data_IF_362708219716
#
_entry.id   IF_362708219716
#
_cell.length_a   1.000
_cell.length_b   1.000
_cell.length_c   1.000
_cell.angle_alpha   90.00
_cell.angle_beta   90.00
_cell.angle_gamma   90.00
#
_symmetry.space_group_name_H-M   'P 1'
#
loop_
_entity.id
_entity.type
_entity.pdbx_description
1 polymer ?
#
# COMPACT_ATOMS: atom_id res chain seq x y z
N UNK A 1 -3.98 -34.14 0.42
CA UNK A 1 -3.81 -33.19 1.87
C UNK A 1 -2.38 -32.38 1.26
N UNK A 2 -1.88 -32.81 0.99
CA UNK A 2 -0.57 -32.16 0.81
C UNK A 2 -0.34 -30.83 -0.36
N UNK A 3 -1.18 -30.90 -1.14
CA UNK A 3 -1.81 -29.77 -2.32
C UNK A 3 -1.82 -28.88 -1.98
N UNK A 4 -2.97 -29.15 -0.58
CA UNK A 4 -3.80 -27.58 -0.12
C UNK A 4 -2.68 -27.07 0.81
N UNK A 5 -2.37 -27.83 1.72
CA UNK A 5 -0.94 -27.36 2.53
C UNK A 5 0.12 -26.60 2.07
N UNK A 6 0.73 -27.31 0.50
CA UNK A 6 1.87 -26.69 -0.08
C UNK A 6 1.22 -24.92 -0.77
N UNK A 7 -0.14 -25.44 -1.18
CA UNK A 7 -0.55 -24.27 -1.95
C UNK A 7 -0.73 -22.86 -0.71
N UNK A 8 -1.19 -23.30 0.78
CA UNK A 8 -1.40 -22.52 1.89
C UNK A 8 -0.18 -21.99 1.98
N UNK A 9 0.99 -22.45 1.95
CA UNK A 9 2.50 -21.93 2.47
C UNK A 9 2.63 -20.90 1.15
N UNK A 10 2.53 -21.16 0.08
CA UNK A 10 2.93 -19.86 -0.65
C UNK A 10 2.17 -19.15 -1.18
N UNK A 11 1.08 -19.14 -0.50
CA UNK A 11 0.05 -17.75 -0.07
C UNK A 11 0.33 -16.75 1.01
N UNK A 12 0.57 -17.52 1.75
CA UNK A 12 0.66 -16.76 3.35
C UNK A 12 1.94 -15.85 3.37
N UNK A 13 3.13 -16.30 2.89
CA UNK A 13 4.43 -15.27 2.84
C UNK A 13 4.03 -14.11 1.82
N UNK A 14 3.54 -14.67 0.49
CA UNK A 14 3.25 -13.31 -0.26
C UNK A 14 2.46 -12.97 -0.38
N UNK A 15 1.62 -12.84 0.40
CA UNK A 15 0.65 -11.62 0.77
C UNK A 15 1.00 -11.06 2.40
N UNK A 16 1.66 -11.76 3.21
CA UNK A 16 2.14 -11.36 4.20
C UNK A 16 3.66 -9.55 3.82
N UNK A 17 4.43 -10.52 2.79
CA UNK A 17 5.27 -9.67 2.42
C UNK A 17 4.80 -8.39 1.41
N UNK A 18 3.52 -8.38 0.85
CA UNK A 18 3.21 -7.25 -0.01
C UNK A 18 2.64 -6.53 0.98
N UNK A 19 1.83 -6.43 2.40
CA UNK A 19 1.00 -6.18 3.38
C UNK A 19 2.91 -5.67 4.23
N UNK A 20 3.66 -5.74 4.25
CA UNK A 20 4.59 -5.24 4.78
C UNK A 20 5.23 -3.97 3.87
N UNK A 21 5.84 -4.10 3.19
CA UNK A 21 5.90 -2.82 1.98
C UNK A 21 5.08 -1.82 2.10
N UNK A 22 3.92 -1.98 1.59
CA UNK A 22 3.11 -0.92 1.60
C UNK A 22 2.90 -0.18 3.10
N UNK A 23 2.99 -0.31 4.45
CA UNK A 23 3.33 0.19 5.50
C UNK A 23 4.16 1.28 5.56
N UNK A 24 5.22 0.98 5.25
CA UNK A 24 6.45 2.31 5.01
C UNK A 24 5.29 3.35 4.28
N UNK A 25 5.38 3.19 2.90
CA UNK A 25 5.10 4.30 2.24
C UNK A 25 4.25 5.07 2.31
N UNK A 26 3.10 4.29 3.06
CA UNK A 26 1.64 5.35 3.22
C UNK A 26 1.79 5.71 4.46
N UNK A 27 2.82 5.13 5.65
CA UNK A 27 3.27 6.19 6.54
C UNK A 27 3.85 7.62 6.23
N UNK A 28 4.68 7.66 5.54
CA UNK A 28 5.30 8.95 4.86
C UNK A 28 4.11 9.59 4.18
N UNK A 29 3.39 9.10 3.41
CA UNK A 29 2.15 9.87 2.16
C UNK A 29 1.36 10.68 3.72
N UNK A 30 0.91 9.88 4.54
CA UNK A 30 0.07 9.98 5.99
C UNK A 30 0.47 11.45 6.70
N UNK A 31 1.59 11.55 6.59
CA UNK A 31 2.37 12.59 7.19
C UNK A 31 2.71 13.74 6.26
N UNK A 32 2.58 13.91 5.27
CA UNK A 32 2.86 14.96 4.34
C UNK A 32 1.83 16.58 4.65
N UNK A 33 0.72 16.22 5.02
CA UNK A 33 -0.41 17.19 5.13
C UNK A 33 -0.02 17.81 6.17
N UNK A 34 0.37 16.89 7.31
CA UNK A 34 0.71 17.40 9.00
C UNK A 34 2.33 18.46 8.10
N UNK A 35 2.69 17.96 7.82
CA UNK A 35 4.75 18.13 7.95
C UNK A 35 4.17 19.65 6.77
N UNK A 36 3.05 19.83 6.15
CA UNK A 36 3.04 21.24 4.87
C UNK A 36 2.30 22.03 5.48
N UNK A 37 1.69 21.94 6.90
CA UNK A 37 0.29 22.64 7.83
C UNK A 37 1.09 23.40 8.43
N UNK A 38 2.30 22.72 8.92
CA UNK A 38 3.05 23.08 10.18
C UNK A 38 4.35 24.09 9.35
N UNK A 39 4.77 23.67 8.06
CA UNK A 39 6.00 24.47 7.59
C UNK A 39 4.84 26.19 6.99
N UNK A 40 3.40 26.08 6.66
CA UNK A 40 2.88 26.88 6.43
C UNK A 40 2.46 27.60 7.76
N UNK A 41 2.44 27.45 8.87
CA UNK A 41 1.99 27.78 10.14
C UNK A 41 3.14 29.01 10.50
N UNK A 42 4.66 28.01 10.34
CA UNK A 42 5.59 28.77 10.65
C UNK A 42 5.72 29.79 9.66
N UNK A 43 5.80 29.51 8.15
CA UNK A 43 5.69 31.00 7.26
C UNK A 43 5.04 32.00 7.54
N UNK A 44 3.79 31.49 7.96
CA UNK A 44 2.98 32.45 8.20
C UNK A 44 3.32 33.91 9.12
N UNK A 45 4.19 33.20 10.31
CA UNK A 45 4.34 34.38 11.49
C UNK A 45 5.95 34.93 10.37
N UNK A 46 5.83 35.06 9.39
CA UNK A 46 7.26 35.50 8.25
C UNK A 46 8.16 34.91 8.45
N UNK A 47 8.53 33.68 9.57
CA UNK A 47 10.06 32.86 9.27
C UNK A 47 10.11 32.37 7.85
N UNK A 48 11.41 32.42 7.20
CA UNK A 48 11.90 31.86 6.36
C UNK A 48 11.25 30.19 6.04
N UNK A 49 11.48 29.87 5.02
CA UNK A 49 11.29 28.03 4.95
C UNK A 49 12.48 27.27 5.24
N UNK A 50 13.50 27.96 5.02
CA UNK A 50 14.84 27.30 5.41
C UNK A 50 14.31 27.05 7.61
N UNK A 51 14.00 28.56 7.74
CA UNK A 51 13.94 28.45 9.26
C UNK A 51 12.66 27.47 9.47
N UNK A 52 11.85 27.69 8.79
CA UNK A 52 10.81 26.46 9.47
C UNK A 52 10.85 24.85 9.40
N UNK A 53 11.71 24.52 7.92
CA UNK A 53 12.62 23.11 8.25
C UNK A 53 13.35 22.81 9.68
N UNK A 54 14.13 23.97 9.90
CA UNK A 54 14.99 23.92 10.96
C UNK A 54 14.19 23.67 12.75
N UNK A 55 13.01 24.03 12.75
CA UNK A 55 11.44 24.07 13.59
C UNK A 55 11.34 22.65 13.59
N UNK A 56 10.40 22.80 12.12
CA UNK A 56 9.78 21.41 12.05
C UNK A 56 10.66 19.85 12.51
N UNK A 57 11.61 19.75 11.87
CA UNK A 57 12.81 18.46 12.28
C UNK A 57 12.34 18.36 13.85
N UNK A 58 12.45 19.27 14.71
CA UNK A 58 12.09 19.02 16.36
C UNK A 58 10.90 18.57 16.50
N UNK A 59 10.41 18.45 15.29
CA UNK A 59 8.96 17.90 15.81
C UNK A 59 8.76 16.15 15.19
N UNK A 60 8.00 15.54 16.17
CA UNK A 60 7.70 13.92 15.98
C UNK A 60 6.61 14.20 14.49
N UNK A 61 7.15 13.54 13.63
CA UNK A 61 6.32 13.34 12.26
C UNK A 61 6.65 11.90 11.91
N UNK A 62 6.61 11.21 12.85
CA UNK A 62 7.19 9.58 12.59
C UNK A 62 8.42 9.02 11.45
N UNK A 63 7.80 8.34 10.99
CA UNK A 63 8.75 8.12 9.52
C UNK A 63 9.35 9.02 8.55
N UNK A 64 8.43 10.03 8.45
CA UNK A 64 8.86 11.20 8.09
C UNK A 64 10.18 12.15 8.56
N UNK A 65 10.08 12.18 9.86
CA UNK A 65 10.86 13.00 10.65
C UNK A 65 12.49 12.96 10.11
N UNK A 66 12.62 10.93 9.39
CA UNK A 66 14.19 10.69 9.18
C UNK A 66 14.36 11.41 7.55
N UNK A 67 13.53 11.91 7.11
CA UNK A 67 13.97 12.76 5.51
C UNK A 67 13.88 13.82 5.64
N UNK A 68 13.04 14.50 6.92
CA UNK A 68 12.94 16.18 7.52
C UNK A 68 14.74 16.31 7.09
N UNK A 69 15.48 15.25 8.36
CA UNK A 69 16.62 15.41 9.09
C UNK A 69 17.38 15.47 7.99
N UNK A 70 17.11 14.81 6.66
CA UNK A 70 18.17 14.33 5.09
C UNK A 70 17.77 16.30 4.61
N UNK A 71 17.04 16.98 4.43
CA UNK A 71 16.26 17.98 4.26
C UNK A 71 17.31 18.46 4.60
N UNK A 72 17.31 18.62 6.08
CA UNK A 72 17.98 19.56 6.66
C UNK A 72 19.56 19.70 6.72
N UNK A 73 20.19 18.75 6.60
CA UNK A 73 21.27 18.28 6.50
C UNK A 73 21.98 19.14 5.35
N UNK A 74 21.44 18.44 4.22
CA UNK A 74 21.47 19.06 3.21
C UNK A 74 21.49 20.50 3.01
N UNK A 75 20.56 20.95 3.02
CA UNK A 75 21.04 22.76 3.51
C UNK A 75 22.14 23.08 4.40
N UNK A 76 22.28 22.49 5.46
CA UNK A 76 23.30 22.85 6.36
C UNK A 76 24.37 22.55 5.33
N UNK A 77 24.42 21.97 4.79
CA UNK A 77 25.78 21.81 3.63
C UNK A 77 26.02 22.51 2.84
N UNK A 78 25.24 23.47 2.80
CA UNK A 78 25.08 24.55 1.75
C UNK A 78 23.74 24.29 0.04
N UNK A 79 23.16 23.42 -0.08
CA UNK A 79 22.18 22.97 -0.92
C UNK A 79 21.35 24.23 -1.11
N UNK A 80 20.77 24.34 -1.94
CA UNK A 80 19.62 25.51 -1.76
C UNK A 80 18.82 24.93 -1.34
N UNK A 81 17.23 25.51 -0.86
CA UNK A 81 16.31 25.04 -0.44
C UNK A 81 15.78 23.95 -1.57
N UNK A 82 15.50 24.77 -2.64
CA UNK A 82 14.88 23.62 -3.60
C UNK A 82 15.63 22.59 -4.48
N UNK A 83 17.18 22.49 -4.50
CA UNK A 83 17.13 21.17 -4.29
C UNK A 83 17.15 20.40 -3.14
N UNK A 84 17.55 20.82 -2.09
CA UNK A 84 17.42 19.87 -1.17
C UNK A 84 16.09 19.38 -0.99
N UNK A 85 14.57 19.98 -1.32
CA UNK A 85 13.24 19.41 -1.91
C UNK A 85 13.28 18.61 -3.13
N UNK A 86 14.25 18.87 -4.31
CA UNK A 86 14.11 17.88 -5.29
C UNK A 86 14.52 16.45 -4.70
N UNK A 87 15.65 16.34 -4.29
CA UNK A 87 16.38 15.42 -3.93
C UNK A 87 15.65 14.68 -2.96
N UNK A 88 14.92 15.59 -1.88
CA UNK A 88 13.42 14.52 -0.86
C UNK A 88 12.66 13.71 -1.94
N UNK A 89 12.42 14.46 -3.33
CA UNK A 89 11.31 13.99 -3.97
C UNK A 89 11.82 12.65 -4.52
N UNK A 90 13.17 13.02 -5.14
CA UNK A 90 13.44 11.93 -5.81
C UNK A 90 13.98 10.53 -4.95
N UNK A 91 13.81 10.44 -3.59
CA UNK A 91 14.32 9.39 -3.06
C UNK A 91 12.81 8.93 -2.58
N UNK A 92 12.02 9.47 -2.09
CA UNK A 92 10.59 9.16 -2.14
C UNK A 92 9.51 8.10 -3.05
N UNK A 93 10.00 9.60 -4.05
CA UNK A 93 9.02 8.72 -5.28
C UNK A 93 7.56 8.53 -5.20
N UNK A 94 6.69 9.41 -4.86
CA UNK A 94 5.05 9.55 -4.40
C UNK A 94 5.14 10.48 -5.39
N UNK A 95 3.62 10.50 -5.94
CA UNK A 95 3.05 11.58 -6.90
C UNK A 95 2.44 12.88 -5.89
N UNK A 96 2.18 12.23 -4.26
CA UNK A 96 1.35 13.31 -3.37
C UNK A 96 2.99 14.53 -3.28
N UNK A 97 4.13 13.78 -3.14
CA UNK A 97 5.15 14.36 -2.69
C UNK A 97 5.86 15.24 -3.82
N UNK A 98 5.82 14.88 -5.05
CA UNK A 98 6.37 15.49 -6.47
C UNK A 98 5.35 16.81 -6.33
N UNK A 99 4.24 16.55 -6.33
CA UNK A 99 3.12 17.98 -6.21
C UNK A 99 3.34 18.80 -5.31
N UNK A 100 3.69 18.40 -4.23
CA UNK A 100 4.16 19.65 -2.87
C UNK A 100 5.34 20.01 -3.32
N UNK A 101 6.49 19.09 -3.88
CA UNK A 101 7.70 20.01 -4.06
C UNK A 101 7.72 20.68 -5.36
N UNK A 102 6.31 20.55 -5.76
CA UNK A 102 6.61 21.61 -7.54
C UNK A 102 5.97 22.62 -6.85
N UNK A 103 4.93 22.39 -6.35
CA UNK A 103 3.93 24.07 -5.84
C UNK A 103 5.39 24.43 -5.16
N UNK A 104 5.69 23.97 -3.66
CA UNK A 104 6.44 24.78 -2.85
C UNK A 104 7.67 25.20 -3.97
N UNK A 105 8.92 24.85 -4.93
CA UNK A 105 9.95 25.39 -5.57
C UNK A 105 9.07 26.44 -6.32
N UNK A 106 7.62 26.26 -7.16
CA UNK A 106 7.28 26.99 -7.43
C UNK A 106 7.10 28.41 -7.54
N UNK A 107 6.03 28.04 -6.04
CA UNK A 107 5.83 29.91 -5.33
C UNK A 107 7.61 30.23 -4.82
N UNK A 108 8.40 29.49 -4.74
CA UNK A 108 9.25 30.01 -4.29
C UNK A 108 10.42 30.92 -5.31
N UNK A 109 9.98 30.37 -6.17
CA UNK A 109 10.68 31.36 -7.56
C UNK A 109 9.93 32.76 -7.93
N UNK A 110 8.74 32.66 -7.51
CA UNK A 110 7.44 33.95 -8.03
C UNK A 110 7.16 34.51 -6.85
N UNK A 111 8.18 34.76 -5.71
CA UNK A 111 7.53 35.93 -5.01
C UNK A 111 6.64 36.25 -4.29
N UNK A 112 6.49 34.97 -4.07
CA UNK A 112 4.32 35.61 -3.56
C UNK A 112 4.59 34.78 -2.19
N UNK A 113 3.18 35.08 -1.26
CA UNK A 113 2.95 34.20 -0.24
C UNK A 113 3.02 32.79 -0.16
N UNK A 114 4.54 32.61 0.22
CA UNK A 114 4.79 31.22 0.27
C UNK A 114 3.86 30.18 1.23
N UNK A 115 3.49 30.47 2.58
CA UNK A 115 2.45 30.58 3.17
C UNK A 115 1.12 29.94 2.98
N UNK A 116 0.60 30.65 1.99
CA UNK A 116 -0.88 30.16 1.24
C UNK A 116 -0.28 29.42 0.34
N UNK A 117 0.69 29.38 -0.51
CA UNK A 117 0.71 28.09 -1.09
C UNK A 117 1.18 26.62 -0.40
N UNK A 118 1.96 26.58 0.40
CA UNK A 118 2.33 25.87 1.60
C UNK A 118 0.64 24.94 1.89
N UNK A 119 -0.26 26.02 2.59
CA UNK A 119 -1.75 25.77 2.61
C UNK A 119 -2.32 24.83 1.92
N UNK A 120 -2.19 25.16 0.81
CA UNK A 120 -3.01 24.80 -0.47
C UNK A 120 -2.87 23.23 -0.66
N UNK A 121 -1.34 22.87 -0.70
CA UNK A 121 -0.49 22.33 -1.11
C UNK A 121 -0.75 20.90 0.19
N UNK A 122 -0.64 21.76 1.38
CA UNK A 122 -1.49 20.65 2.82
C UNK A 122 -2.82 20.16 2.44
N UNK A 123 -3.52 21.20 1.94
CA UNK A 123 -5.48 20.63 1.90
C UNK A 123 -5.15 19.53 0.31
N UNK A 124 -4.10 19.96 -0.77
CA UNK A 124 -4.10 18.86 -1.68
C UNK A 124 -3.85 17.48 -1.01
N UNK A 125 -2.88 17.63 -0.66
CA UNK A 125 -2.44 16.35 0.14
C UNK A 125 -3.31 15.83 0.99
N UNK A 126 -3.92 16.26 1.91
CA UNK A 126 -4.93 15.61 2.69
C UNK A 126 -6.47 14.92 2.10
N UNK A 127 -7.01 15.80 1.48
CA UNK A 127 -7.61 15.49 0.82
C UNK A 127 -7.54 14.01 -0.36
N UNK A 128 -6.04 13.80 -0.95
CA UNK A 128 -5.49 13.00 -1.79
C UNK A 128 -5.27 11.61 -0.96
N UNK A 129 -4.96 11.94 0.01
CA UNK A 129 -4.76 10.61 1.17
C UNK A 129 -6.50 10.37 1.47
N UNK A 130 -7.68 11.37 1.78
CA UNK A 130 -8.77 10.92 2.22
C UNK A 130 -9.65 10.21 1.12
N UNK A 131 -9.32 10.46 -0.31
CA UNK A 131 -9.39 9.51 -1.48
C UNK A 131 -8.64 8.06 -1.28
N UNK A 132 -7.10 8.11 -1.26
CA UNK A 132 -7.05 6.78 -1.24
C UNK A 132 -7.69 5.84 -0.16
N UNK A 133 -7.68 6.53 1.16
CA UNK A 133 -8.37 5.90 2.16
C UNK A 133 -9.41 5.21 1.84
N UNK A 134 -10.54 6.33 1.48
CA UNK A 134 -12.01 5.38 1.38
C UNK A 134 -11.65 4.48 0.04
N UNK A 135 -10.73 4.76 -0.99
CA UNK A 135 -10.55 3.40 -2.07
C UNK A 135 -10.11 2.31 -1.21
N UNK A 136 -9.37 2.15 -0.74
CA UNK A 136 -8.77 1.14 -0.07
C UNK A 136 -9.85 0.33 0.83
N UNK A 137 -10.50 1.42 1.66
CA UNK A 137 -12.08 0.42 2.17
C UNK A 137 -12.46 -0.37 0.86
N UNK A 138 -12.87 0.22 0.21
CA UNK A 138 -13.74 -0.36 -1.04
C UNK A 138 -12.66 -1.83 -1.29
N UNK A 139 -11.57 -1.34 -1.71
CA UNK A 139 -11.33 -2.72 -2.07
C UNK A 139 -10.65 -3.74 -0.94
N UNK A 140 -10.38 -3.25 -0.05
CA UNK A 140 -10.76 -4.56 0.94
C UNK A 140 -12.09 -5.09 1.28
N UNK A 141 -13.09 -4.77 1.05
CA UNK A 141 -14.39 -5.74 1.06
C UNK A 141 -14.64 -6.45 -0.12
N UNK A 142 -13.80 -6.15 -1.22
CA UNK A 142 -13.65 -6.98 -2.49
C UNK A 142 -13.10 -8.36 -2.06
N UNK A 143 -11.37 -8.17 -1.96
CA UNK A 143 -10.76 -9.17 -0.77
C UNK A 143 -11.67 -10.55 -0.33
N UNK A 144 -12.51 -9.68 1.03
CA UNK A 144 -13.23 -10.61 1.89
C UNK A 144 -13.52 -11.17 1.19
N UNK A 145 -14.69 -10.78 0.25
CA UNK A 145 -15.40 -11.49 -0.31
C UNK A 145 -15.24 -12.58 -0.78
N UNK A 146 -13.60 -12.70 -2.18
CA UNK A 146 -13.84 -13.38 -3.09
C UNK A 146 -12.45 -14.91 -1.60
N UNK A 147 -11.96 -14.20 -0.54
CA UNK A 147 -11.56 -15.11 0.30
C UNK A 147 -12.76 -15.76 0.11
N UNK A 148 -13.93 -15.01 1.11
CA UNK A 148 -15.17 -16.00 1.77
C UNK A 148 -15.94 -16.65 0.58
N UNK A 149 -15.96 -16.58 -0.79
CA UNK A 149 -16.36 -17.79 -1.77
C UNK A 149 -15.03 -18.50 -2.17
N UNK A 150 -13.85 -18.40 -1.80
CA UNK A 150 -13.18 -19.25 -1.96
C UNK A 150 -13.18 -20.34 -0.50
N UNK A 151 -13.43 -19.76 0.76
CA UNK A 151 -13.38 -20.62 1.81
C UNK A 151 -15.00 -21.53 1.41
N UNK A 152 -15.85 -21.27 0.92
CA UNK A 152 -16.93 -22.28 1.05
C UNK A 152 -16.70 -22.84 -0.29
N UNK A 153 -15.97 -22.71 -1.47
CA UNK A 153 -15.57 -23.42 -2.59
C UNK A 153 -14.86 -24.70 -1.81
N UNK A 154 -13.95 -24.71 -1.06
CA UNK A 154 -13.11 -25.45 -0.25
C UNK A 154 -13.97 -26.40 0.32
N UNK A 155 -14.88 -25.89 1.33
CA UNK A 155 -15.63 -26.52 1.93
C UNK A 155 -16.49 -27.36 1.08
N UNK A 156 -17.11 -27.00 0.41
CA UNK A 156 -18.00 -27.97 -0.59
C UNK A 156 -16.75 -29.50 -1.73
N UNK A 157 -15.80 -28.78 -2.05
CA UNK A 157 -14.69 -29.56 -2.02
C UNK A 157 -14.57 -30.68 -1.40
N UNK A 158 -14.47 -30.45 0.04
CA UNK A 158 -13.82 -31.44 1.25
C UNK A 158 -15.52 -32.38 1.41
N UNK A 159 -16.48 -31.78 1.50
CA UNK A 159 -17.52 -32.16 1.54
C UNK A 159 -17.93 -33.32 0.08
N UNK A 160 -17.53 -33.09 -1.00
CA UNK A 160 -17.66 -34.05 -1.72
C UNK A 160 -16.90 -34.88 -1.76
N UNK A 161 -15.25 -34.70 -1.41
CA UNK A 161 -14.46 -35.83 -1.58
C UNK A 161 -14.93 -36.86 -0.55
N UNK A 162 -15.46 -36.14 0.98
CA UNK A 162 -15.44 -36.92 1.92
C UNK A 162 -16.77 -37.69 1.18
N UNK A 163 -17.55 -37.59 1.10
CA UNK A 163 -19.12 -38.22 1.47
C UNK A 163 -19.48 -39.24 -0.32
N UNK A 164 -18.92 -38.24 -1.10
CA UNK A 164 -18.93 -39.67 -2.44
C UNK A 164 -17.90 -40.67 -2.58
N UNK A 165 -16.24 -40.16 -2.02
CA UNK A 165 -15.73 -41.80 -1.98
C UNK A 165 -15.86 -42.37 -1.48
N UNK A 166 -16.90 -42.09 0.19
CA UNK A 166 -17.25 -43.66 0.88
C UNK A 166 -18.74 -43.90 0.31
N UNK A 167 -19.31 -43.38 -0.78
CA UNK A 167 -20.39 -43.64 -0.97
C UNK A 167 -20.42 -45.00 -2.56
N UNK A 168 -18.83 -44.74 -3.10
CA UNK A 168 -18.51 -45.18 -4.19
C UNK A 168 -18.02 -46.73 -3.36
N UNK A 169 -17.36 -46.97 -2.56
CA UNK A 169 -16.27 -47.93 -1.54
C UNK A 169 -17.41 -48.38 -0.92
N UNK A 170 -18.59 -48.27 -0.43
CA UNK A 170 -19.66 -49.18 -0.06
C UNK A 170 -20.82 -49.86 -1.40
N UNK A 171 -20.68 -49.08 -2.34
CA UNK A 171 -21.30 -49.31 -3.68
C UNK A 171 -20.63 -50.92 -4.12
N UNK A 172 -19.58 -50.60 -4.34
CA UNK A 172 -18.00 -51.68 -4.45
C UNK A 172 -18.16 -52.90 -3.93
N UNK A 173 -18.38 -52.70 -2.35
CA UNK A 173 -17.90 -53.73 -1.51
C UNK A 173 -19.43 -54.71 -1.32
N UNK A 174 -20.49 -53.68 -1.69
CA UNK A 174 -21.92 -54.22 -2.09
C UNK A 174 -22.23 -55.24 -3.48
N UNK A 175 -20.87 -55.21 -4.23
CA UNK A 175 -21.31 -55.98 -5.87
C UNK A 175 -19.95 -56.71 -5.84
N UNK A 176 -20.21 -58.28 -5.73
CA UNK A 176 -19.15 -59.17 -5.83
C UNK A 176 -19.48 -59.93 -7.28
N UNK A 177 -19.80 -59.12 -7.96
CA UNK A 177 -20.18 -59.77 -9.43
C UNK A 177 -19.92 -58.48 -9.90
N UNK A 178 -18.52 -58.78 -10.85
CA UNK A 178 -18.03 -57.37 -12.33
C UNK A 178 -19.09 -56.86 -12.74
N UNK A 179 -19.08 -55.51 -12.90
CA UNK A 179 -19.19 -54.89 -14.43
C UNK A 179 -18.06 -54.31 -14.77
N UNK A 180 -17.01 -54.50 -15.02
CA UNK A 180 -16.20 -53.91 -14.93
C UNK A 180 -16.92 -52.78 -16.71
N UNK A 181 -16.76 -51.75 -16.52
CA UNK A 181 -17.04 -50.74 -17.52
C UNK A 181 -16.11 -50.68 -18.52
N UNK A 182 -15.41 -51.14 -19.11
CA UNK A 182 -14.72 -51.12 -19.90
C UNK A 182 -14.94 -49.66 -20.74
N UNK A 183 -14.18 -48.59 -20.72
CA UNK A 183 -13.97 -47.51 -21.06
C UNK A 183 -12.59 -48.18 -21.97
N UNK A 184 -13.13 -48.31 -23.43
CA UNK A 184 -11.80 -48.60 -24.60
C UNK A 184 -11.89 -47.34 -25.22
N UNK A 185 -10.85 -46.49 -25.08
CA UNK A 185 -10.24 -45.96 -26.21
C UNK A 185 -9.73 -46.03 -27.14
N UNK A 186 -10.80 -45.86 -28.08
CA UNK A 186 -10.86 -47.01 -29.19
C UNK A 186 -9.56 -46.07 -30.49
N UNK A 187 -8.10 -46.86 -30.35
CA UNK A 187 -7.13 -46.15 -31.09
C UNK A 187 -7.53 -46.52 -32.48
N UNK A 188 -7.89 -45.51 -33.33
CA UNK A 188 -8.03 -45.70 -34.75
C UNK A 188 -7.06 -45.25 -35.43
N UNK A 189 -6.44 -46.13 -36.86
CA UNK A 189 -5.13 -45.87 -37.26
C UNK A 189 -4.48 -44.85 -37.90
#
# INVERSE_FOLDING_TARGET
DHIIIALLIILVPFGAFHWFWQKTVMGLEAAIPEFLNRLSGINQVGLTLVQAITIVVKADLGVLTYEIKKIKRDIDWGASIQDALVRFEERIRTPAIARAVTLITTASRMTGDIGEVLNIAARDAAMSETLKRERRGEMFIYVAIVYLVFIVFLFVVIVIDTQFLSALAETEALSPGGVSVGISFGKTP
#
